data_IF_450744449686
#
_entry.id   IF_450744449686
#
_cell.length_a   1.000
_cell.length_b   1.000
_cell.length_c   1.000
_cell.angle_alpha   90.00
_cell.angle_beta   90.00
_cell.angle_gamma   90.00
#
_symmetry.space_group_name_H-M   'P 1'
#
loop_
_entity.id
_entity.type
_entity.pdbx_description
1 polymer ?
#
# COMPACT_ATOMS: atom_id res chain seq x y z
N UNK A 1 -50.78 -31.88 -13.23
CA UNK A 1 -50.50 -31.00 -12.57
C UNK A 1 -48.84 -31.18 -12.64
N UNK A 2 -47.89 -30.18 -13.42
CA UNK A 2 -46.72 -30.14 -13.13
C UNK A 2 -46.18 -28.99 -11.88
N UNK A 3 -45.61 -29.32 -11.24
CA UNK A 3 -44.25 -28.90 -10.08
C UNK A 3 -43.69 -28.01 -10.71
N UNK A 4 -43.27 -26.48 -10.72
CA UNK A 4 -42.21 -25.75 -11.07
C UNK A 4 -41.25 -25.33 -10.04
N UNK A 5 -40.21 -25.54 -9.61
CA UNK A 5 -40.05 -24.94 -8.68
C UNK A 5 -38.79 -24.18 -9.17
N UNK A 6 -38.94 -22.19 -8.45
CA UNK A 6 -38.86 -21.51 -8.99
C UNK A 6 -37.72 -20.88 -7.86
N UNK A 7 -36.37 -20.79 -7.94
CA UNK A 7 -35.39 -19.93 -6.90
C UNK A 7 -36.01 -18.58 -6.50
N UNK A 8 -35.90 -17.89 -5.81
CA UNK A 8 -36.27 -16.73 -5.39
C UNK A 8 -35.37 -15.51 -4.66
N UNK A 9 -34.57 -14.96 -6.07
CA UNK A 9 -33.38 -14.40 -5.63
C UNK A 9 -33.81 -13.08 -4.79
N UNK A 10 -33.49 -12.69 -3.34
CA UNK A 10 -33.48 -11.94 -2.36
C UNK A 10 -32.41 -11.20 -2.70
N UNK A 11 -32.40 -9.91 -3.36
CA UNK A 11 -31.13 -8.70 -2.84
C UNK A 11 -31.37 -8.24 -1.48
N UNK A 12 -30.73 -8.20 -0.75
CA UNK A 12 -30.39 -7.87 0.51
C UNK A 12 -29.38 -6.47 -0.10
N UNK A 13 -29.78 -5.13 0.76
CA UNK A 13 -28.92 -4.25 0.38
C UNK A 13 -28.43 -3.46 2.10
N UNK A 14 -27.38 -2.74 2.38
CA UNK A 14 -26.80 -2.52 3.40
C UNK A 14 -26.46 -1.16 3.09
N UNK A 15 -25.97 -0.55 4.14
CA UNK A 15 -25.12 1.26 4.12
C UNK A 15 -23.84 0.42 4.13
N UNK A 16 -22.85 1.34 3.38
CA UNK A 16 -21.74 1.10 3.67
C UNK A 16 -21.12 2.69 3.88
N UNK A 17 -20.48 3.33 4.94
CA UNK A 17 -19.82 4.48 5.16
C UNK A 17 -18.65 4.25 4.84
N UNK A 18 -18.09 5.22 4.30
CA UNK A 18 -16.88 5.18 4.01
C UNK A 18 -15.62 6.75 4.38
N UNK A 19 -14.76 6.00 5.04
CA UNK A 19 -14.02 7.07 5.87
C UNK A 19 -12.76 7.67 4.35
N UNK A 20 -12.69 9.01 4.97
CA UNK A 20 -11.60 10.24 3.62
C UNK A 20 -10.68 8.90 3.54
N UNK A 21 -9.55 8.29 3.67
CA UNK A 21 -8.97 7.23 3.50
C UNK A 21 -8.97 6.20 2.52
N UNK A 22 -10.57 5.59 2.58
CA UNK A 22 -11.08 4.75 2.04
C UNK A 22 -11.69 3.56 2.85
N UNK A 23 -11.68 3.41 3.78
CA UNK A 23 -11.93 2.73 5.10
C UNK A 23 -13.42 2.46 5.00
N UNK A 24 -13.87 1.34 4.86
CA UNK A 24 -15.16 1.31 5.17
C UNK A 24 -15.75 0.57 6.49
N UNK A 25 -16.82 1.09 6.58
CA UNK A 25 -17.21 0.83 8.06
C UNK A 25 -18.75 0.36 7.85
N UNK A 26 -19.56 -0.18 8.75
CA UNK A 26 -21.09 -0.55 8.70
C UNK A 26 -21.72 0.25 9.53
N UNK A 27 -21.56 1.24 10.69
CA UNK A 27 -22.18 2.16 11.12
C UNK A 27 -21.45 3.64 11.19
N UNK A 28 -22.06 4.07 10.87
CA UNK A 28 -21.47 5.92 10.21
C UNK A 28 -21.48 6.56 11.33
N UNK A 29 -21.33 6.13 13.14
CA UNK A 29 -20.87 6.83 14.06
C UNK A 29 -18.90 6.01 14.13
N UNK A 30 -19.18 4.49 13.58
CA UNK A 30 -18.25 4.07 13.79
C UNK A 30 -16.95 4.47 12.79
N UNK A 31 -17.45 5.01 12.02
CA UNK A 31 -16.65 6.07 10.43
C UNK A 31 -16.18 7.40 11.09
N UNK A 32 -17.35 7.91 11.75
CA UNK A 32 -17.24 9.52 12.12
C UNK A 32 -16.08 9.30 13.62
N UNK A 33 -15.82 8.10 14.48
CA UNK A 33 -15.14 8.36 15.17
C UNK A 33 -13.88 7.64 14.83
N UNK A 34 -13.76 6.74 13.75
CA UNK A 34 -12.20 6.61 12.81
C UNK A 34 -11.49 8.01 12.68
N UNK A 35 -12.42 8.64 11.92
CA UNK A 35 -11.53 9.86 11.23
C UNK A 35 -11.33 11.06 12.14
N UNK A 36 -11.51 11.08 13.67
CA UNK A 36 -11.36 11.46 14.49
C UNK A 36 -9.70 11.56 15.06
N UNK A 37 -9.56 10.15 14.91
CA UNK A 37 -8.46 9.40 15.25
C UNK A 37 -7.34 10.31 14.89
N UNK A 38 -6.06 10.09 15.20
CA UNK A 38 -5.01 10.85 15.07
C UNK A 38 -4.56 9.46 13.99
N UNK A 39 -4.41 8.65 13.58
CA UNK A 39 -4.54 7.40 12.74
C UNK A 39 -5.37 8.03 11.50
N UNK A 40 -6.67 8.25 11.41
CA UNK A 40 -7.65 8.50 10.51
C UNK A 40 -7.22 9.89 9.78
N UNK A 41 -6.65 11.06 10.75
CA UNK A 41 -6.24 12.21 10.23
C UNK A 41 -5.33 12.17 9.52
N UNK A 42 -4.07 11.38 9.42
CA UNK A 42 -3.11 11.28 8.92
C UNK A 42 -3.10 10.18 7.58
N UNK A 43 -3.72 8.90 7.93
CA UNK A 43 -4.45 8.41 6.79
C UNK A 43 -4.93 9.16 5.97
N UNK A 44 -6.02 10.05 5.81
CA UNK A 44 -6.40 10.64 5.40
C UNK A 44 -6.18 11.95 4.27
N UNK A 45 -4.77 12.51 5.19
CA UNK A 45 -3.95 13.22 4.50
C UNK A 45 -2.90 13.03 3.28
N UNK A 46 -2.70 11.45 3.71
CA UNK A 46 -2.11 10.91 3.01
C UNK A 46 -2.56 10.30 1.24
N UNK A 47 -3.78 10.38 1.75
CA UNK A 47 -4.88 9.26 0.56
C UNK A 47 -4.77 10.66 -0.36
N UNK A 48 -5.03 11.70 0.50
CA UNK A 48 -5.24 12.92 -0.73
C UNK A 48 -4.46 13.49 -1.69
N UNK A 49 -3.18 13.05 -1.52
CA UNK A 49 -1.93 13.46 -1.81
C UNK A 49 -1.18 12.13 -3.02
N UNK A 50 -1.32 11.00 -2.16
CA UNK A 50 -1.06 9.71 -2.97
C UNK A 50 -1.93 9.19 -4.31
N UNK A 51 -1.38 8.70 -4.69
CA UNK A 51 -2.66 7.68 -5.72
C UNK A 51 -2.44 6.01 -5.67
N UNK A 52 -4.04 5.89 -4.70
CA UNK A 52 -4.05 3.99 -4.98
C UNK A 52 -3.57 3.36 -6.38
N UNK A 53 -2.62 2.44 -5.90
CA UNK A 53 -2.88 1.72 -7.20
C UNK A 53 -3.53 0.64 -7.73
N UNK A 54 -4.41 0.64 -8.74
CA UNK A 54 -5.37 -0.58 -8.89
C UNK A 54 -4.89 -1.82 -9.29
N UNK A 55 -5.33 -3.06 -9.48
CA UNK A 55 -4.98 -4.68 -9.56
C UNK A 55 -3.78 -4.46 -10.41
N UNK A 56 -4.16 -4.30 -11.51
CA UNK A 56 -3.53 -4.41 -12.37
C UNK A 56 -2.06 -3.53 -12.68
N UNK A 57 -2.20 -2.32 -12.10
CA UNK A 57 -1.09 -1.46 -11.48
C UNK A 57 -0.25 -2.01 -10.47
N UNK A 58 -0.91 -2.42 -9.82
CA UNK A 58 0.16 -2.96 -7.99
C UNK A 58 0.45 -4.62 -8.89
N UNK A 59 -0.18 -5.57 -9.66
CA UNK A 59 0.36 -6.83 -10.20
C UNK A 59 1.67 -7.01 -10.08
N UNK A 60 2.82 -6.01 -10.76
CA UNK A 60 4.16 -6.16 -10.83
C UNK A 60 4.63 -6.08 -9.11
N UNK A 61 4.26 -4.99 -8.12
CA UNK A 61 4.60 -5.40 -6.86
C UNK A 61 4.19 -6.28 -6.07
N UNK A 62 3.21 -6.63 -6.08
CA UNK A 62 2.59 -8.01 -5.43
C UNK A 62 3.29 -9.17 -5.85
N UNK A 63 3.94 -9.47 -6.78
CA UNK A 63 4.58 -10.31 -7.24
C UNK A 63 6.14 -10.76 -6.84
N UNK A 64 6.80 -8.92 -6.75
CA UNK A 64 8.11 -8.84 -6.37
C UNK A 64 8.05 -8.93 -4.81
N UNK A 65 7.52 -7.94 -3.96
CA UNK A 65 7.60 -7.64 -2.86
C UNK A 65 6.58 -7.88 -1.71
N UNK A 66 5.42 -8.68 -2.10
CA UNK A 66 4.15 -9.87 -1.30
C UNK A 66 4.36 -11.03 -1.62
N UNK A 67 4.82 -12.02 -2.76
CA UNK A 67 4.73 -13.20 -3.16
C UNK A 67 3.74 -13.26 -3.54
N UNK A 68 2.70 -12.57 -4.24
CA UNK A 68 1.31 -12.80 -4.92
C UNK A 68 0.06 -12.82 -3.46
N UNK A 69 0.56 -12.17 -2.20
CA UNK A 69 -0.36 -12.65 -1.40
C UNK A 69 -1.76 -12.01 -1.71
N UNK A 70 -1.59 -11.04 -2.22
CA UNK A 70 -2.70 -9.76 -2.62
C UNK A 70 -3.54 -9.26 -1.42
N UNK A 71 -3.17 -9.02 -0.54
CA UNK A 71 -3.50 -8.05 0.38
C UNK A 71 -2.79 -7.00 0.91
N UNK A 72 -1.55 -6.48 -0.23
CA UNK A 72 -1.17 -5.41 0.31
C UNK A 72 -1.79 -4.25 -0.37
N UNK A 73 -2.20 -3.39 -0.10
CA UNK A 73 -2.08 -2.01 -0.99
C UNK A 73 -1.37 -0.92 -0.97
N UNK A 74 -1.13 -1.21 -2.22
CA UNK A 74 -0.27 -0.04 -2.97
C UNK A 74 -0.65 1.12 -2.96
N UNK A 75 0.28 2.36 -2.99
CA UNK A 75 0.30 3.36 -3.25
C UNK A 75 1.20 4.29 -3.90
N UNK A 76 1.22 5.38 -4.76
CA UNK A 76 2.40 5.81 -5.72
C UNK A 76 2.14 7.68 -5.18
N UNK A 77 3.29 8.10 -5.14
CA UNK A 77 3.69 9.23 -4.32
C UNK A 77 5.14 9.98 -4.81
N UNK A 78 4.84 11.10 -5.28
CA UNK A 78 5.99 11.76 -6.09
C UNK A 78 6.01 13.57 -5.19
N UNK A 79 6.84 13.46 -3.61
CA UNK A 79 6.51 14.85 -2.44
C UNK A 79 6.83 15.75 -3.55
N UNK A 80 6.18 17.08 -4.05
CA UNK A 80 6.31 18.09 -4.39
C UNK A 80 7.23 19.23 -3.20
N UNK A 81 7.01 18.96 -2.29
CA UNK A 81 7.54 20.30 -1.03
C UNK A 81 7.67 19.26 0.22
N UNK A 82 8.42 20.05 0.99
CA UNK A 82 8.24 19.70 2.39
C UNK A 82 6.97 19.31 3.26
N UNK A 83 5.82 20.05 2.92
CA UNK A 83 4.27 19.82 3.31
C UNK A 83 4.27 18.31 2.75
N UNK A 84 4.42 17.88 1.48
CA UNK A 84 4.23 16.82 1.01
C UNK A 84 5.53 15.84 1.43
N UNK A 85 6.36 15.64 1.39
CA UNK A 85 7.21 15.04 2.10
C UNK A 85 7.13 14.75 3.68
N UNK A 86 6.80 15.50 4.21
CA UNK A 86 6.41 15.51 5.79
C UNK A 86 4.75 14.76 6.09
N UNK A 87 3.85 14.61 5.22
CA UNK A 87 2.94 13.79 5.32
C UNK A 87 3.43 12.28 4.71
N UNK A 88 4.09 12.22 3.90
CA UNK A 88 4.53 10.60 3.46
C UNK A 88 5.45 10.12 5.05
N UNK A 89 6.41 10.97 5.29
CA UNK A 89 6.79 10.74 6.54
C UNK A 89 6.23 10.35 7.90
N UNK A 90 4.84 11.23 8.35
CA UNK A 90 4.12 10.68 9.30
C UNK A 90 3.16 9.48 8.98
N UNK A 91 2.64 9.72 7.93
CA UNK A 91 2.27 8.28 7.29
C UNK A 91 2.61 7.05 7.94
N UNK A 92 4.21 6.42 7.35
CA UNK A 92 5.57 6.14 7.28
C UNK A 92 5.65 5.53 9.10
N UNK A 93 5.83 6.62 9.47
CA UNK A 93 5.62 6.52 10.70
C UNK A 93 4.74 5.92 11.69
N UNK A 94 3.71 6.13 11.38
CA UNK A 94 2.21 5.56 11.54
C UNK A 94 2.13 4.09 11.48
N UNK A 95 2.80 3.75 10.43
CA UNK A 95 2.18 2.94 10.02
C UNK A 95 3.41 1.82 9.85
N UNK A 96 4.71 1.79 11.32
CA UNK A 96 5.62 0.74 11.60
C UNK A 96 5.92 0.80 10.31
N UNK A 97 6.65 1.46 9.71
CA UNK A 97 7.43 1.88 8.54
C UNK A 97 8.67 0.42 8.20
N UNK A 98 8.61 -0.96 8.03
CA UNK A 98 9.73 -1.73 8.61
C UNK A 98 11.03 -0.78 7.24
N UNK A 99 11.68 -0.22 7.77
CA UNK A 99 12.87 0.09 7.24
C UNK A 99 13.93 -1.06 7.62
N UNK A 100 13.33 -2.21 6.57
CA UNK A 100 14.53 -3.40 6.37
C UNK A 100 15.41 -3.12 6.23
N UNK A 101 16.68 -2.67 7.21
CA UNK A 101 18.29 -3.43 7.32
C UNK A 101 18.25 -5.11 6.96
N UNK A 102 17.80 -5.42 6.11
CA UNK A 102 18.33 -6.77 5.82
C UNK A 102 19.52 -6.66 5.33
N UNK A 103 20.85 -7.15 4.77
CA UNK A 103 21.62 -7.58 4.29
C UNK A 103 21.67 -7.44 3.03
N UNK A 104 20.48 -7.51 2.25
CA UNK A 104 20.15 -7.44 0.83
C UNK A 104 19.55 -6.37 0.56
N UNK A 105 19.61 -5.19 0.87
CA UNK A 105 19.56 -3.52 0.84
C UNK A 105 18.05 -3.49 0.48
N UNK A 106 17.09 -4.11 0.58
CA UNK A 106 15.72 -4.31 0.59
C UNK A 106 14.60 -2.35 0.97
N UNK A 107 15.29 -2.30 1.65
CA UNK A 107 14.46 -0.89 2.22
C UNK A 107 15.01 0.29 2.24
N UNK A 108 14.52 1.43 2.07
CA UNK A 108 15.17 2.64 2.41
C UNK A 108 15.23 3.29 3.71
N UNK A 109 15.90 3.59 4.38
CA UNK A 109 16.06 4.62 5.31
C UNK A 109 15.08 5.78 4.99
N UNK A 110 14.46 6.07 6.26
CA UNK A 110 13.48 7.35 6.16
C UNK A 110 14.27 8.61 6.27
N UNK A 111 15.23 8.73 6.22
CA UNK A 111 16.46 9.91 5.82
C UNK A 111 16.68 10.11 4.64
N UNK A 112 16.36 8.80 4.02
CA UNK A 112 16.89 8.67 2.10
C UNK A 112 15.58 9.43 1.46
N UNK A 113 14.37 9.59 1.97
CA UNK A 113 12.97 10.02 1.56
C UNK A 113 13.27 11.43 1.04
N UNK A 114 13.16 12.08 -0.48
CA UNK A 114 13.38 12.85 -0.52
C UNK A 114 12.40 13.81 -1.52
N UNK A 115 12.73 15.13 -1.80
CA UNK A 115 11.59 15.74 -2.78
C UNK A 115 11.46 15.34 -3.99
N UNK A 116 10.82 15.68 -5.31
CA UNK A 116 11.08 14.74 -6.45
C UNK A 116 11.15 13.46 -6.78
N UNK A 117 11.37 12.56 -6.14
CA UNK A 117 11.49 10.84 -6.11
C UNK A 117 10.23 10.52 -6.17
N UNK A 118 10.17 9.74 -6.88
CA UNK A 118 8.65 9.02 -6.26
C UNK A 118 9.49 7.59 -5.86
N UNK A 119 7.93 7.25 -4.91
CA UNK A 119 7.95 6.16 -4.21
C UNK A 119 6.94 5.36 -4.17
N UNK A 120 6.76 4.09 -3.91
CA UNK A 120 5.84 2.78 -4.03
C UNK A 120 5.83 2.55 -2.63
N UNK A 121 4.59 2.77 -1.82
CA UNK A 121 4.42 2.70 -0.21
C UNK A 121 3.43 1.50 -0.59
N UNK A 122 3.96 0.45 0.39
CA UNK A 122 3.52 -0.68 0.73
C UNK A 122 2.79 -0.86 2.16
N UNK A 123 1.34 -1.33 2.05
CA UNK A 123 0.55 -0.86 3.05
C UNK A 123 0.52 -2.58 3.39
N UNK A 124 0.66 -3.36 4.56
CA UNK A 124 0.67 -5.07 4.75
C UNK A 124 -1.14 -4.74 5.31
N UNK A 125 -1.61 -5.86 5.56
CA UNK A 125 -2.83 -6.55 6.17
C UNK A 125 -2.58 -5.91 7.96
N UNK A 126 -1.15 -6.67 8.03
CA UNK A 126 -0.53 -6.06 9.52
C UNK A 126 -0.40 -4.90 10.20
N UNK A 127 -0.75 -3.96 9.51
CA UNK A 127 -0.76 -2.85 9.52
C UNK A 127 0.49 -1.87 9.62
N UNK A 128 1.59 -2.69 9.28
CA UNK A 128 3.00 -2.37 9.04
C UNK A 128 3.08 -1.99 7.54
N UNK A 129 4.05 -0.63 6.84
CA UNK A 129 4.22 -0.27 5.52
C UNK A 129 5.74 -0.62 4.94
N UNK A 130 6.02 -0.83 3.98
CA UNK A 130 7.41 -0.63 3.11
C UNK A 130 7.33 0.60 2.34
N UNK A 131 9.04 1.34 1.70
CA UNK A 131 8.17 2.35 1.10
C UNK A 131 9.89 2.29 0.01
N UNK A 132 9.95 2.01 -1.19
CA UNK A 132 10.52 1.95 -2.26
C UNK A 132 10.73 2.84 -2.51
N UNK A 133 11.82 3.28 -3.48
CA UNK A 133 12.45 4.20 -4.90
C UNK A 133 12.51 3.69 -6.23
N UNK A 134 12.34 3.89 -7.14
CA UNK A 134 12.95 3.35 -8.68
C UNK A 134 14.31 2.38 -8.28
N UNK A 135 14.84 3.50 -7.80
CA UNK A 135 16.52 2.60 -7.45
C UNK A 135 17.26 1.78 -7.13
N UNK A 136 16.37 1.91 -5.85
CA UNK A 136 16.00 0.62 -5.09
C UNK A 136 15.36 -0.48 -5.68
N UNK A 137 14.14 -0.21 -5.98
CA UNK A 137 13.59 -1.69 -7.36
C UNK A 137 14.86 -1.81 -8.35
N UNK A 138 15.50 -0.75 -8.99
CA UNK A 138 15.97 -1.37 -10.31
C UNK A 138 17.75 -1.99 -9.93
N UNK A 139 18.21 -1.50 -8.62
CA UNK A 139 19.38 -2.11 -7.92
C UNK A 139 19.27 -3.71 -7.78
N UNK A 140 18.05 -4.34 -7.33
CA UNK A 140 17.54 -5.00 -6.83
C UNK A 140 17.39 -6.19 -7.59
N UNK A 141 16.44 -5.38 -9.04
CA UNK A 141 16.47 -6.22 -10.60
C UNK A 141 18.10 -6.70 -11.02
N UNK A 142 18.90 -6.11 -10.45
CA UNK A 142 20.00 -5.79 -11.11
C UNK A 142 21.04 -7.23 -10.63
N UNK A 143 20.92 -6.99 -9.04
CA UNK A 143 21.64 -8.33 -8.10
C UNK A 143 20.99 -9.33 -8.37
N UNK A 144 19.09 -9.43 -8.53
CA UNK A 144 18.87 -10.73 -8.84
C UNK A 144 19.53 -11.72 -9.94
N UNK A 145 20.05 -10.43 -11.24
CA UNK A 145 20.22 -11.06 -12.47
C UNK A 145 21.73 -11.26 -12.76
N UNK A 146 22.95 -10.84 -11.90
CA UNK A 146 23.61 -11.05 -11.27
C UNK A 146 24.05 -12.34 -10.47
N UNK A 147 22.97 -12.67 -10.05
CA UNK A 147 23.27 -13.99 -9.29
C UNK A 147 22.76 -15.09 -10.22
N UNK A 148 22.19 -15.00 -11.28
CA UNK A 148 22.31 -16.03 -12.59
C UNK A 148 23.53 -16.16 -12.87
N UNK A 149 24.45 -14.80 -13.57
CA UNK A 149 25.68 -15.00 -14.18
C UNK A 149 26.78 -15.56 -13.38
N UNK A 150 26.47 -16.03 -11.82
CA UNK A 150 27.13 -16.29 -10.93
C UNK A 150 27.48 -17.74 -11.31
N UNK A 151 26.61 -18.32 -11.65
CA UNK A 151 26.19 -20.12 -12.13
C UNK A 151 26.65 -20.50 -13.18
N UNK A 152 27.12 -19.80 -14.20
CA UNK A 152 28.10 -20.24 -15.10
C UNK A 152 28.95 -20.36 -15.24
N UNK A 153 29.71 -19.92 -14.03
CA UNK A 153 31.29 -20.06 -13.81
C UNK A 153 31.79 -21.03 -13.17
N UNK A 154 31.22 -21.99 -12.76
CA UNK A 154 31.41 -22.80 -11.91
C UNK A 154 30.92 -24.15 -12.79
#
# INVERSE_FOLDING_TARGET
>A
MKREQREKVTKEYYDVFIANDGTEFTNAKACSDYEETAYGVISARFCAIAKRLLHEEAHPFDSIIDGGCGSTTYYRLTPKNDVQLKILLEFCRANDCYFAETEAGWGMHIDEVEIGTTYIVALYESGSSSIFSRDKVEKWCMHALEAFNETEEA
#
